data_IF_734159885791
#
_entry.id   IF_734159885791
#
_cell.length_a   1.000
_cell.length_b   1.000
_cell.length_c   1.000
_cell.angle_alpha   90.00
_cell.angle_beta   90.00
_cell.angle_gamma   90.00
#
_symmetry.space_group_name_H-M   'P 1'
#
loop_
_entity.id
_entity.type
_entity.pdbx_description
1 polymer ?
#
# COMPACT_ATOMS: atom_id res chain seq x y z
N UNK A 1 57.20 -56.24 4.63
CA UNK A 1 55.69 -55.74 5.23
C UNK A 1 55.02 -54.92 5.70
N UNK A 2 55.94 -53.26 5.62
CA UNK A 2 55.04 -51.92 5.71
C UNK A 2 54.29 -51.56 4.35
N UNK A 3 54.82 -51.84 2.82
CA UNK A 3 53.96 -51.46 1.70
C UNK A 3 52.58 -52.44 1.08
N UNK A 4 52.50 -53.74 1.85
CA UNK A 4 51.45 -54.30 2.20
C UNK A 4 50.32 -54.15 2.61
N UNK A 5 50.71 -53.33 4.00
CA UNK A 5 49.69 -53.15 4.97
C UNK A 5 49.08 -51.58 4.51
N UNK A 6 49.83 -50.56 3.72
CA UNK A 6 49.11 -49.29 3.21
C UNK A 6 48.37 -49.11 2.08
N UNK A 7 48.73 -50.33 0.98
CA UNK A 7 47.40 -50.58 0.03
C UNK A 7 46.03 -51.09 0.58
N UNK A 8 46.67 -51.98 1.35
CA UNK A 8 45.27 -52.48 2.46
C UNK A 8 44.40 -51.32 2.77
N UNK A 9 45.08 -50.27 3.14
CA UNK A 9 44.56 -49.32 4.06
C UNK A 9 43.69 -48.70 3.12
N UNK A 10 44.74 -48.27 2.05
CA UNK A 10 43.70 -47.38 0.59
C UNK A 10 42.64 -48.06 0.03
N UNK A 11 42.90 -49.38 -0.09
CA UNK A 11 41.80 -50.16 -0.62
C UNK A 11 40.27 -50.20 0.10
N UNK A 12 40.73 -50.10 1.46
CA UNK A 12 39.52 -49.89 2.36
C UNK A 12 38.81 -48.99 2.27
N UNK A 13 40.12 -47.54 2.21
CA UNK A 13 39.33 -46.63 2.27
C UNK A 13 38.43 -46.21 1.26
N UNK A 14 39.17 -46.67 0.64
CA UNK A 14 38.18 -46.34 -1.40
C UNK A 14 36.80 -47.23 -1.63
N UNK A 15 36.97 -48.09 -0.80
CA UNK A 15 35.45 -49.00 -0.71
C UNK A 15 34.63 -47.91 -0.06
N UNK A 16 34.87 -47.51 1.36
CA UNK A 16 33.76 -46.70 2.31
C UNK A 16 33.57 -45.37 1.44
N UNK A 17 34.18 -44.98 0.65
CA UNK A 17 33.68 -43.87 -0.48
C UNK A 17 32.66 -44.04 -1.94
N UNK A 18 32.15 -45.01 -1.60
CA UNK A 18 31.41 -46.24 -2.85
C UNK A 18 29.61 -46.54 -2.67
N UNK A 19 29.52 -46.27 -0.92
CA UNK A 19 27.85 -46.05 -0.54
C UNK A 19 28.09 -44.52 -0.62
N UNK A 20 27.62 -43.93 -1.65
CA UNK A 20 27.12 -42.68 -1.99
C UNK A 20 25.87 -43.22 -1.36
N UNK A 21 25.02 -42.22 -0.94
CA UNK A 21 23.43 -41.78 -0.90
C UNK A 21 22.63 -42.47 -2.17
N UNK A 22 21.72 -43.48 -2.05
CA UNK A 22 21.29 -44.19 -2.76
C UNK A 22 19.71 -43.22 -2.44
N UNK A 23 19.15 -42.09 -3.22
CA UNK A 23 18.40 -41.35 -2.51
C UNK A 23 17.09 -42.36 -3.56
N UNK A 24 16.67 -42.49 -2.87
CA UNK A 24 15.26 -43.73 -3.11
C UNK A 24 14.02 -42.40 -3.31
N UNK A 25 14.13 -42.09 -4.89
CA UNK A 25 13.08 -41.37 -4.99
C UNK A 25 12.01 -42.57 -5.67
N UNK A 26 11.17 -42.31 -4.08
CA UNK A 26 9.63 -43.21 -4.99
C UNK A 26 9.00 -42.49 -5.33
N UNK A 27 8.84 -42.95 -6.66
CA UNK A 27 8.13 -42.22 -8.17
C UNK A 27 6.61 -42.80 -7.02
N UNK A 28 6.10 -42.05 -6.31
CA UNK A 28 4.63 -41.86 -6.12
C UNK A 28 4.46 -41.70 -7.83
N UNK A 29 3.71 -42.32 -8.11
CA UNK A 29 2.69 -41.90 -9.49
C UNK A 29 1.92 -41.05 -9.34
N UNK A 30 1.98 -39.42 -9.78
CA UNK A 30 1.18 -38.34 -9.00
C UNK A 30 0.46 -38.81 -10.58
N UNK A 31 -0.91 -38.65 -10.04
CA UNK A 31 -2.12 -39.25 -11.13
C UNK A 31 -1.66 -38.47 -12.41
N UNK A 32 -2.14 -39.38 -13.61
CA UNK A 32 -1.52 -37.96 -15.04
C UNK A 32 -2.38 -37.34 -15.38
N UNK A 33 -3.03 -37.18 -14.41
CA UNK A 33 -4.13 -36.26 -14.43
C UNK A 33 -3.94 -34.12 -14.08
N UNK A 34 -2.88 -34.92 -12.97
CA UNK A 34 -2.41 -33.82 -12.05
C UNK A 34 -0.93 -33.39 -13.37
N UNK A 35 -0.01 -33.74 -14.22
CA UNK A 35 0.77 -33.51 -14.80
C UNK A 35 0.55 -32.76 -16.14
N UNK A 36 -0.61 -33.05 -16.24
CA UNK A 36 -1.04 -32.10 -17.81
C UNK A 36 -1.51 -30.49 -17.12
N UNK A 37 -2.38 -30.58 -15.75
CA UNK A 37 -2.03 -29.27 -15.75
C UNK A 37 -0.92 -28.50 -15.54
N UNK A 38 0.39 -29.22 -14.88
CA UNK A 38 1.46 -28.78 -14.55
C UNK A 38 2.45 -27.61 -15.19
N UNK A 39 1.98 -28.11 -16.80
CA UNK A 39 2.53 -27.62 -17.96
C UNK A 39 2.16 -26.57 -18.86
N UNK A 40 0.16 -26.44 -17.93
CA UNK A 40 -0.35 -25.43 -18.55
C UNK A 40 0.07 -23.63 -18.04
N UNK A 41 0.51 -24.10 -16.84
CA UNK A 41 0.98 -22.64 -16.03
C UNK A 41 2.80 -22.78 -16.23
N UNK A 42 3.75 -23.80 -16.22
CA UNK A 42 5.08 -23.89 -16.15
C UNK A 42 5.78 -23.96 -17.82
N UNK A 43 4.19 -23.87 -18.53
CA UNK A 43 4.87 -23.52 -20.17
C UNK A 43 4.78 -22.29 -20.32
N UNK A 44 5.73 -21.62 -20.01
CA UNK A 44 5.53 -20.27 -20.43
C UNK A 44 5.83 -19.73 -21.49
N UNK A 45 5.06 -20.24 -22.82
CA UNK A 45 5.54 -20.10 -24.22
C UNK A 45 5.43 -18.84 -24.47
N UNK A 46 4.56 -17.56 -23.68
CA UNK A 46 4.56 -16.33 -24.46
C UNK A 46 5.06 -15.62 -23.23
N UNK A 47 6.12 -15.77 -22.07
CA UNK A 47 6.64 -15.20 -21.17
C UNK A 47 6.26 -14.46 -20.33
N UNK A 48 4.35 -14.59 -20.11
CA UNK A 48 4.14 -14.06 -19.06
C UNK A 48 4.21 -14.09 -17.99
N UNK A 49 4.85 -14.85 -17.58
CA UNK A 49 5.23 -15.49 -15.80
C UNK A 49 6.42 -14.79 -15.94
N UNK A 50 7.22 -14.78 -16.88
CA UNK A 50 8.75 -14.19 -16.43
C UNK A 50 8.63 -13.00 -16.95
N UNK A 51 7.68 -12.23 -17.35
CA UNK A 51 7.28 -10.80 -17.47
C UNK A 51 6.83 -10.31 -15.68
N UNK A 52 5.89 -10.90 -15.41
CA UNK A 52 5.17 -10.42 -13.97
C UNK A 52 6.30 -10.99 -12.95
N UNK A 53 7.35 -11.83 -12.86
CA UNK A 53 8.53 -11.98 -12.22
C UNK A 53 9.60 -10.69 -12.47
N UNK A 54 9.57 -10.36 -13.36
CA UNK A 54 10.19 -9.41 -13.71
C UNK A 54 9.84 -8.15 -13.03
N UNK A 55 8.42 -7.65 -13.56
CA UNK A 55 7.99 -6.69 -12.73
C UNK A 55 7.99 -6.98 -11.60
N UNK A 56 7.46 -7.64 -10.81
CA UNK A 56 7.37 -8.05 -9.19
C UNK A 56 8.81 -7.45 -8.36
N UNK A 57 9.86 -7.95 -9.34
CA UNK A 57 11.31 -7.92 -8.50
C UNK A 57 11.54 -6.23 -8.56
N UNK A 58 10.94 -5.30 -9.23
CA UNK A 58 11.08 -3.95 -9.46
C UNK A 58 10.09 -3.60 -8.61
N UNK A 59 9.09 -3.84 -7.94
CA UNK A 59 8.14 -3.53 -6.65
C UNK A 59 8.69 -3.74 -5.59
N UNK A 60 7.77 -2.86 -4.52
CA UNK A 60 8.33 -2.84 -2.98
C UNK A 60 7.96 -3.56 -2.25
N UNK A 61 6.72 -4.85 -2.98
CA UNK A 61 6.97 -5.91 -2.12
C UNK A 61 7.59 -7.02 -2.16
N UNK A 62 8.48 -7.10 -3.82
CA UNK A 62 9.48 -8.06 -3.12
C UNK A 62 10.96 -6.89 -2.78
N UNK A 63 10.63 -5.49 -2.54
CA UNK A 63 12.08 -5.44 -2.00
C UNK A 63 11.92 -4.46 -0.60
N UNK A 64 10.69 -4.62 -0.36
CA UNK A 64 10.54 -3.40 0.80
C UNK A 64 10.93 -3.90 2.03
N UNK A 65 11.16 -3.35 3.41
CA UNK A 65 11.67 -3.92 4.66
C UNK A 65 10.73 -4.53 5.24
N UNK A 66 9.28 -5.17 4.85
CA UNK A 66 8.14 -5.53 5.09
C UNK A 66 8.62 -6.42 6.37
N UNK A 67 9.39 -7.62 5.62
CA UNK A 67 10.04 -8.84 6.41
C UNK A 67 10.39 -8.31 7.87
N UNK A 68 10.88 -7.74 7.95
CA UNK A 68 11.67 -6.66 9.41
C UNK A 68 10.37 -6.99 10.59
N UNK A 69 9.41 -6.78 10.14
CA UNK A 69 8.23 -6.27 11.19
C UNK A 69 7.71 -8.11 11.81
N UNK A 70 7.69 -8.80 10.95
CA UNK A 70 7.37 -10.34 11.40
C UNK A 70 7.50 -10.99 12.66
N UNK A 71 9.05 -11.00 13.01
CA UNK A 71 9.51 -11.40 14.22
C UNK A 71 9.27 -10.33 15.32
N UNK A 72 8.58 -9.74 15.39
CA UNK A 72 8.63 -8.80 16.59
C UNK A 72 7.51 -9.90 17.65
N UNK A 73 8.19 -9.40 19.55
CA UNK A 73 7.51 -9.83 19.96
C UNK A 73 6.87 -8.93 21.28
N UNK A 74 5.45 -9.37 21.44
CA UNK A 74 4.82 -10.59 21.12
C UNK A 74 4.29 -10.41 19.59
N UNK A 75 3.90 -11.91 19.20
CA UNK A 75 4.07 -11.77 18.16
C UNK A 75 2.42 -10.77 17.87
N UNK A 76 2.64 -9.81 16.56
CA UNK A 76 2.01 -8.46 16.55
C UNK A 76 1.21 -8.79 15.31
N UNK A 77 -0.26 -7.91 15.07
CA UNK A 77 -1.21 -8.26 13.48
C UNK A 77 -0.16 -8.24 12.94
N UNK A 78 1.06 -7.33 12.84
CA UNK A 78 1.56 -7.28 11.47
C UNK A 78 1.79 -8.45 10.69
N UNK A 79 2.03 -9.91 11.53
CA UNK A 79 2.27 -10.73 10.02
C UNK A 79 1.26 -10.44 9.00
N UNK A 80 -0.03 -10.48 9.33
CA UNK A 80 -0.84 -10.82 8.23
C UNK A 80 -0.36 -9.84 7.14
N UNK A 81 0.00 -8.76 7.23
CA UNK A 81 0.51 -7.38 6.09
C UNK A 81 1.55 -7.61 5.44
N UNK A 82 2.44 -7.91 6.59
CA UNK A 82 4.18 -7.72 6.74
C UNK A 82 4.71 -8.82 6.00
N UNK A 83 4.18 -10.63 5.68
CA UNK A 83 4.49 -11.29 5.15
C UNK A 83 3.78 -13.03 5.00
N UNK A 84 3.54 -13.35 3.81
CA UNK A 84 3.12 -14.19 3.08
C UNK A 84 2.81 -15.19 4.19
N UNK A 85 3.25 -15.70 4.76
CA UNK A 85 2.63 -16.87 6.09
C UNK A 85 1.69 -16.59 6.82
N UNK A 86 1.53 -15.16 7.55
CA UNK A 86 0.61 -14.75 8.16
C UNK A 86 -0.75 -14.23 7.17
N UNK A 87 0.07 -13.86 6.21
CA UNK A 87 -1.68 -13.12 5.32
C UNK A 87 -1.90 -14.51 4.54
N UNK A 88 -1.43 -15.66 4.17
CA UNK A 88 -2.44 -16.87 3.97
C UNK A 88 -2.60 -17.14 4.86
N UNK A 89 -2.30 -17.26 6.74
CA UNK A 89 -3.19 -18.24 7.60
C UNK A 89 -4.34 -17.39 8.07
N UNK A 90 -4.51 -16.04 7.75
CA UNK A 90 -5.82 -15.26 8.13
C UNK A 90 -6.58 -15.44 6.88
N UNK A 91 -6.17 -15.05 5.97
CA UNK A 91 -7.08 -15.75 4.77
C UNK A 91 -7.93 -16.75 4.85
N UNK A 92 -7.22 -18.08 5.09
CA UNK A 92 -7.38 -19.17 5.13
C UNK A 92 -8.20 -19.74 6.08
N UNK A 93 -7.76 -19.50 7.24
CA UNK A 93 -8.08 -19.83 8.96
C UNK A 93 -8.62 -18.61 9.97
N UNK A 94 -8.69 -17.62 9.03
CA UNK A 94 -9.25 -16.17 9.91
C UNK A 94 -8.66 -15.65 11.12
N UNK A 95 -7.48 -16.57 11.25
CA UNK A 95 -6.34 -16.12 12.47
C UNK A 95 -4.94 -16.34 11.86
N UNK A 96 -3.86 -15.48 12.67
CA UNK A 96 -2.85 -15.77 12.62
C UNK A 96 -2.02 -16.68 13.48
N UNK A 97 -1.05 -17.71 13.10
CA UNK A 97 -0.70 -18.51 14.03
C UNK A 97 0.90 -18.86 14.35
N UNK A 98 1.71 -17.41 14.61
CA UNK A 98 2.78 -17.61 15.05
C UNK A 98 3.49 -18.50 15.92
N UNK A 99 4.98 -18.50 16.22
CA UNK A 99 5.77 -18.06 15.17
C UNK A 99 6.20 -18.72 13.84
N UNK A 100 6.58 -18.18 12.66
CA UNK A 100 7.10 -18.06 11.77
C UNK A 100 8.04 -18.79 11.81
N UNK A 101 8.29 -20.05 10.93
CA UNK A 101 9.92 -20.14 10.31
C UNK A 101 10.26 -19.78 8.96
N UNK A 102 11.46 -19.37 8.81
CA UNK A 102 11.72 -19.15 7.39
C UNK A 102 10.47 -18.00 6.76
N UNK A 103 10.03 -16.80 7.47
CA UNK A 103 9.23 -15.84 6.72
C UNK A 103 9.68 -15.28 5.44
N UNK A 104 8.72 -15.38 5.13
CA UNK A 104 9.26 -14.68 3.21
C UNK A 104 8.41 -13.27 3.24
N UNK A 105 8.88 -12.39 2.30
CA UNK A 105 7.94 -11.36 2.00
C UNK A 105 6.99 -11.51 0.98
N UNK A 106 6.25 -10.45 0.76
CA UNK A 106 5.18 -10.40 -0.10
C UNK A 106 4.87 -10.99 -1.30
N UNK A 107 4.97 -12.16 -2.25
CA UNK A 107 5.30 -12.79 -3.46
C UNK A 107 4.36 -13.33 -4.10
N UNK A 108 4.69 -13.81 -5.28
CA UNK A 108 3.45 -14.53 -6.18
C UNK A 108 2.30 -15.06 -5.74
N UNK A 109 2.84 -15.98 -4.41
CA UNK A 109 1.41 -17.10 -3.91
C UNK A 109 1.38 -16.21 -2.60
N UNK A 110 1.73 -15.27 -2.16
CA UNK A 110 0.87 -13.98 -0.99
C UNK A 110 -0.67 -14.18 -2.41
N UNK A 111 -0.66 -13.77 -3.08
CA UNK A 111 -1.80 -13.23 -4.18
C UNK A 111 -2.29 -13.96 -4.99
N UNK A 112 -1.62 -15.23 -5.53
CA UNK A 112 -2.19 -16.17 -6.06
C UNK A 112 -2.09 -17.78 -5.59
N UNK A 113 -3.13 -18.45 -5.66
CA UNK A 113 -3.04 -19.72 -5.15
C UNK A 113 -2.65 -21.49 -6.20
N UNK A 114 -2.13 -20.94 -7.32
CA UNK A 114 -1.96 -21.63 -8.09
C UNK A 114 -1.78 -23.78 -8.00
N UNK A 115 -1.48 -23.64 -7.50
CA UNK A 115 -1.41 -24.98 -6.58
C UNK A 115 -2.60 -25.34 -6.03
N UNK A 116 -3.14 -24.53 -5.36
CA UNK A 116 -4.22 -25.61 -4.84
C UNK A 116 -5.56 -25.05 -5.85
N UNK A 117 -5.98 -23.94 -6.47
CA UNK A 117 -6.64 -23.56 -7.63
C UNK A 117 -6.72 -23.92 -8.85
N UNK A 118 -5.14 -24.54 -9.03
CA UNK A 118 -5.25 -25.23 -10.56
C UNK A 118 -5.38 -23.68 -11.51
N UNK A 119 -5.23 -22.74 -11.21
CA UNK A 119 -5.35 -21.65 -12.12
C UNK A 119 -4.30 -20.23 -11.35
N UNK A 120 -4.08 -18.77 -12.24
CA UNK A 120 -3.10 -18.19 -11.41
C UNK A 120 -4.98 -16.93 -10.94
N UNK A 121 -5.72 -17.51 -10.77
CA UNK A 121 -7.03 -16.36 -9.63
C UNK A 121 -6.58 -16.04 -8.76
N UNK A 122 -6.78 -14.82 -8.13
CA UNK A 122 -6.15 -14.89 -7.23
C UNK A 122 -6.76 -15.35 -5.68
N UNK A 123 -6.17 -15.36 -4.84
CA UNK A 123 -6.39 -15.91 -3.51
C UNK A 123 -7.56 -15.82 -3.17
N UNK A 124 -8.18 -14.71 -2.77
CA UNK A 124 -9.50 -14.24 -2.60
C UNK A 124 -9.81 -12.83 -3.51
N UNK A 125 -10.47 -12.59 -3.37
CA UNK A 125 -11.66 -11.26 -3.93
C UNK A 125 -12.86 -10.70 -3.54
N UNK A 126 -12.87 -11.67 -2.31
CA UNK A 126 -14.14 -10.99 -1.44
C UNK A 126 -14.19 -9.43 -0.73
N UNK A 127 -15.37 -9.19 -0.84
CA UNK A 127 -15.29 -7.63 -0.01
C UNK A 127 -14.88 -7.74 1.31
N UNK A 128 -14.15 -6.69 1.28
CA UNK A 128 -13.27 -6.47 2.48
C UNK A 128 -14.10 -5.42 3.40
N UNK A 129 -14.37 -5.59 4.99
CA UNK A 129 -14.67 -4.53 5.87
C UNK A 129 -13.91 -3.68 6.29
N UNK A 130 -13.41 -2.51 5.96
CA UNK A 130 -12.82 -1.69 6.50
C UNK A 130 -13.12 -1.67 8.36
N UNK A 131 -12.44 -0.61 8.94
CA UNK A 131 -12.09 -0.68 10.62
C UNK A 131 -13.67 0.21 10.92
N UNK A 132 -14.15 0.90 10.44
CA UNK A 132 -15.65 1.36 10.54
C UNK A 132 -16.51 1.26 10.00
N UNK A 133 -16.66 -0.30 9.36
CA UNK A 133 -17.44 -0.92 8.96
C UNK A 133 -18.10 -0.92 7.80
N UNK A 134 -17.56 -0.06 6.80
CA UNK A 134 -17.53 0.32 5.28
C UNK A 134 -17.07 -0.98 4.42
N UNK A 135 -17.95 -1.42 3.50
CA UNK A 135 -17.53 -2.68 3.00
C UNK A 135 -16.71 -1.89 1.87
N UNK A 136 -15.49 -2.31 1.50
CA UNK A 136 -14.67 -2.11 0.19
C UNK A 136 -15.09 -3.42 -0.78
N UNK A 137 -15.85 -3.21 -2.10
CA UNK A 137 -15.98 -4.01 -2.95
C UNK A 137 -15.28 -3.31 -4.20
N UNK A 138 -14.31 -4.01 -4.61
CA UNK A 138 -13.97 -3.25 -6.02
C UNK A 138 -13.10 -4.57 -6.75
N UNK A 139 -14.15 -5.51 -6.69
CA UNK A 139 -13.43 -6.67 -7.25
C UNK A 139 -12.71 -7.54 -7.17
N UNK A 140 -11.28 -7.32 -8.38
CA UNK A 140 -10.04 -8.13 -7.68
C UNK A 140 -9.33 -7.11 -6.59
N UNK A 141 -9.62 -5.84 -6.85
CA UNK A 141 -8.93 -5.02 -5.44
C UNK A 141 -9.48 -5.61 -4.42
N UNK A 142 -10.63 -6.11 -3.94
CA UNK A 142 -10.77 -6.65 -2.68
C UNK A 142 -9.38 -7.51 -1.88
N UNK A 143 -8.23 -8.05 -2.90
CA UNK A 143 -7.40 -8.54 -2.39
C UNK A 143 -6.14 -7.19 -2.19
N UNK A 144 -6.17 -6.23 -2.56
CA UNK A 144 -5.26 -5.46 -1.97
C UNK A 144 -5.84 -4.67 -0.74
N UNK A 145 -7.02 -4.30 -0.89
CA UNK A 145 -7.63 -4.22 0.74
C UNK A 145 -7.39 -4.83 1.87
N UNK A 146 -7.32 -5.76 1.77
CA UNK A 146 -6.44 -7.06 2.99
C UNK A 146 -5.12 -6.21 3.60
N UNK A 147 -4.88 -5.66 3.45
CA UNK A 147 -3.08 -4.63 3.49
C UNK A 147 -3.40 -3.45 4.20
N UNK A 148 -4.07 -2.59 2.43
CA UNK A 148 -4.06 -1.27 2.44
C UNK A 148 -4.88 -0.64 2.72
N UNK A 149 -5.26 -0.67 4.32
CA UNK A 149 -6.22 -0.12 5.06
C UNK A 149 -6.03 0.54 6.20
N UNK A 150 -6.80 1.50 6.62
CA UNK A 150 -5.84 1.97 8.23
C UNK A 150 -6.77 0.83 8.96
N UNK A 151 -5.68 0.91 10.13
CA UNK A 151 -5.34 0.07 11.63
C UNK A 151 -6.41 0.48 12.36
N UNK A 152 -6.45 2.19 12.75
CA UNK A 152 -7.19 3.12 13.62
C UNK A 152 -8.43 3.79 13.09
N UNK A 153 -8.80 4.53 13.79
CA UNK A 153 -9.83 5.72 13.52
C UNK A 153 -9.20 6.73 14.72
N UNK A 154 -9.88 7.78 14.27
CA UNK A 154 -9.44 9.06 15.14
C UNK A 154 -10.39 8.87 16.29
N UNK A 155 -11.78 8.55 15.84
CA UNK A 155 -12.94 8.22 16.87
C UNK A 155 -13.42 7.43 17.98
N UNK A 156 -11.99 6.59 17.73
CA UNK A 156 -11.58 5.36 18.95
C UNK A 156 -10.94 5.90 20.01
N UNK A 157 -9.97 7.46 19.32
CA UNK A 157 -9.16 7.35 20.81
C UNK A 157 -9.94 7.79 22.03
N UNK A 158 -9.97 8.02 23.31
CA UNK A 158 -10.61 8.92 24.80
C UNK A 158 -10.24 9.72 24.94
N UNK A 159 -10.69 11.17 25.16
CA UNK A 159 -9.96 12.41 25.63
C UNK A 159 -10.06 12.24 26.87
N UNK A 160 -9.18 12.95 27.55
CA UNK A 160 -7.84 13.94 26.96
C UNK A 160 -7.22 12.21 26.53
N UNK A 161 -6.56 12.99 25.61
CA UNK A 161 -5.66 11.50 25.06
C UNK A 161 -4.36 12.96 24.98
N UNK A 162 -3.49 11.46 25.59
CA UNK A 162 -1.79 11.39 25.51
C UNK A 162 -1.03 10.84 24.27
N UNK A 163 -1.01 11.79 23.45
CA UNK A 163 0.26 11.21 22.20
C UNK A 163 1.47 10.49 22.70
N UNK A 164 0.78 9.22 22.03
CA UNK A 164 2.83 8.28 21.86
C UNK A 164 3.78 8.79 21.02
N UNK A 165 4.92 8.45 21.28
CA UNK A 165 5.71 8.83 20.17
C UNK A 165 5.75 8.74 18.79
N UNK A 166 4.53 7.83 18.34
CA UNK A 166 4.15 7.57 17.19
C UNK A 166 2.98 7.15 17.30
N UNK A 167 1.60 7.84 16.27
CA UNK A 167 0.73 7.71 16.25
C UNK A 167 0.30 8.10 14.67
N UNK A 168 -1.13 7.35 14.31
CA UNK A 168 -1.62 7.73 13.08
C UNK A 168 -2.27 6.64 12.39
N UNK A 169 -2.94 6.66 11.59
CA UNK A 169 -3.64 5.36 10.91
C UNK A 169 -3.23 4.40 10.05
N UNK A 170 -1.27 4.58 10.08
CA UNK A 170 -0.38 3.34 9.75
C UNK A 170 -0.28 3.90 8.43
N UNK A 171 0.50 3.25 7.66
CA UNK A 171 0.69 4.02 6.18
C UNK A 171 0.51 3.19 4.80
N UNK A 172 -1.19 2.32 5.59
CA UNK A 172 -1.76 1.79 4.81
C UNK A 172 -3.60 1.66 4.13
N UNK A 173 -2.92 3.09 4.51
CA UNK A 173 -5.12 3.79 4.50
C UNK A 173 -5.36 4.04 3.25
N UNK A 174 -4.72 3.54 1.92
CA UNK A 174 -5.34 3.57 0.76
C UNK A 174 -6.60 3.59 0.65
N UNK A 175 -7.19 2.25 0.92
CA UNK A 175 -8.45 1.90 0.75
C UNK A 175 -9.95 2.84 1.10
N UNK A 176 -9.42 2.95 2.40
CA UNK A 176 -10.18 4.37 3.00
C UNK A 176 -10.29 5.71 2.39
N UNK A 177 -8.67 6.27 2.25
CA UNK A 177 -8.78 7.62 1.21
C UNK A 177 -9.24 7.00 -0.27
N UNK A 178 -9.50 6.23 -1.01
CA UNK A 178 -10.01 6.49 -1.99
C UNK A 178 -11.86 6.36 -1.89
N UNK A 179 -12.21 5.37 -1.16
CA UNK A 179 -13.15 5.65 -0.71
C UNK A 179 -13.89 7.16 0.35
N UNK A 180 -13.01 7.79 -0.10
CA UNK A 180 -13.50 9.29 0.51
C UNK A 180 -13.93 9.16 2.33
N UNK A 181 -13.18 8.53 3.75
CA UNK A 181 -13.36 8.10 4.90
C UNK A 181 -12.10 7.78 5.45
N UNK A 182 -12.55 8.51 6.81
CA UNK A 182 -11.61 7.70 8.41
C UNK A 182 -10.66 8.68 8.42
N UNK A 183 -10.53 10.01 7.46
CA UNK A 183 -9.87 11.40 7.86
C UNK A 183 -11.18 11.57 9.33
N UNK A 184 -10.86 13.26 9.82
CA UNK A 184 -11.82 13.37 10.79
C UNK A 184 -12.44 14.81 10.02
N UNK A 185 -13.58 14.33 9.78
CA UNK A 185 -14.34 15.76 9.60
C UNK A 185 -14.65 15.97 10.63
N UNK A 186 -14.59 17.55 10.19
CA UNK A 186 -14.98 18.53 11.13
C UNK A 186 -16.71 19.27 11.04
N UNK A 187 -17.58 18.71 11.99
CA UNK A 187 -18.78 19.60 12.30
C UNK A 187 -18.90 20.90 11.70
N UNK A 188 -20.23 20.97 10.59
CA UNK A 188 -20.23 22.52 9.87
C UNK A 188 -19.36 22.10 8.77
N UNK A 189 -18.51 21.63 8.71
CA UNK A 189 -17.84 21.41 7.46
C UNK A 189 -18.21 20.71 6.09
N UNK A 190 -18.19 20.92 4.80
CA UNK A 190 -19.04 19.72 3.93
C UNK A 190 -17.48 19.38 3.56
N UNK A 191 -17.76 17.72 2.98
CA UNK A 191 -16.56 17.14 2.46
C UNK A 191 -17.24 16.86 1.45
N UNK A 192 -16.24 16.38 0.27
CA UNK A 192 -16.67 15.90 -1.02
C UNK A 192 -15.56 14.57 -1.81
N UNK A 193 -16.36 13.67 -2.34
CA UNK A 193 -15.37 12.78 -2.41
C UNK A 193 -15.44 12.45 -4.47
N UNK A 194 -14.04 12.14 -4.96
CA UNK A 194 -14.29 12.16 -6.19
C UNK A 194 -14.63 10.87 -6.86
N UNK A 195 -14.98 10.11 -8.13
CA UNK A 195 -15.39 9.39 -8.08
C UNK A 195 -14.60 8.14 -8.37
N UNK A 196 -12.86 7.85 -8.38
CA UNK A 196 -12.21 7.30 -8.93
C UNK A 196 -12.89 5.86 -8.03
N UNK A 197 -12.99 5.86 -7.11
CA UNK A 197 -13.31 4.34 -6.36
C UNK A 197 -14.56 3.44 -7.62
N UNK A 198 -15.41 4.55 -8.13
CA UNK A 198 -16.52 3.90 -8.50
C UNK A 198 -16.52 3.88 -9.80
N UNK A 199 -15.66 4.90 -10.69
CA UNK A 199 -15.27 4.92 -12.30
C UNK A 199 -14.24 4.38 -12.59
N UNK A 200 -13.21 4.01 -11.75
CA UNK A 200 -12.30 3.21 -12.14
C UNK A 200 -12.70 1.76 -12.07
N UNK A 201 -12.65 0.77 -13.28
CA UNK A 201 -13.10 -0.92 -13.17
C UNK A 201 -11.48 -1.54 -12.59
N UNK A 202 -11.80 -1.98 -11.31
CA UNK A 202 -11.21 -2.92 -10.39
C UNK A 202 -10.50 -1.50 -9.57
N UNK A 203 -10.81 -0.22 -9.25
CA UNK A 203 -10.09 0.87 -8.53
C UNK A 203 -8.69 0.63 -8.61
N UNK A 204 -7.88 0.07 -7.45
CA UNK A 204 -6.30 -0.20 -7.32
C UNK A 204 -5.78 -0.60 -8.54
N UNK A 205 -6.08 -1.97 -9.08
CA UNK A 205 -5.62 -2.77 -10.12
C UNK A 205 -5.99 -1.42 -11.22
N UNK A 206 -6.93 -1.08 -11.91
CA UNK A 206 -6.80 -0.10 -13.12
C UNK A 206 -5.74 0.71 -13.07
N UNK A 207 -5.11 1.53 -11.96
CA UNK A 207 -4.44 2.17 -12.10
C UNK A 207 -3.16 1.73 -12.38
N UNK A 208 -2.69 1.04 -10.79
CA UNK A 208 -1.46 0.51 -10.49
C UNK A 208 -1.07 -0.64 -11.38
N UNK A 209 -1.95 -1.79 -11.65
CA UNK A 209 -1.49 -2.81 -12.84
C UNK A 209 -1.38 -2.33 -13.84
N UNK A 210 -1.73 -1.29 -14.53
CA UNK A 210 -2.31 -0.87 -15.83
C UNK A 210 -1.13 -0.76 -16.45
N UNK A 211 -1.34 -0.95 -17.91
CA UNK A 211 -0.25 -1.11 -19.08
C UNK A 211 0.58 -0.83 -18.91
N UNK A 212 1.25 -2.10 -18.73
CA UNK A 212 2.56 -2.41 -18.11
C UNK A 212 3.90 -2.18 -18.67
N UNK A 213 4.91 -1.39 -18.41
CA UNK A 213 5.49 -0.95 -19.69
C UNK A 213 7.31 -0.97 -19.11
N UNK A 214 8.31 -1.35 -19.74
CA UNK A 214 9.85 -1.07 -18.18
C UNK A 214 10.32 0.36 -19.60
N UNK A 215 10.86 1.00 -18.80
CA UNK A 215 12.23 2.24 -18.99
C UNK A 215 13.21 2.06 -18.14
N UNK A 216 14.25 2.16 -19.35
CA UNK A 216 15.60 2.05 -18.73
C UNK A 216 16.04 0.43 -17.47
N UNK A 217 15.41 -0.11 -17.66
CA UNK A 217 15.31 -1.43 -17.10
C UNK A 217 14.04 -1.25 -15.67
N UNK A 218 13.94 -0.16 -15.66
CA UNK A 218 12.67 -0.18 -14.25
C UNK A 218 11.18 -0.31 -15.15
N UNK A 219 10.43 -1.39 -14.12
CA UNK A 219 9.02 -1.34 -14.34
C UNK A 219 8.19 -0.52 -13.77
N UNK A 220 7.10 -0.20 -14.53
CA UNK A 220 5.87 0.37 -14.79
C UNK A 220 4.72 -0.09 -14.77
N UNK A 221 3.94 -0.21 -13.71
CA UNK A 221 2.33 -1.25 -13.68
C UNK A 221 2.50 -2.39 -13.81
N UNK A 222 1.21 -3.30 -14.67
CA UNK A 222 1.82 -4.68 -14.17
C UNK A 222 2.53 -4.97 -12.52
N UNK A 223 3.13 -5.95 -12.10
CA UNK A 223 3.28 -6.42 -10.91
C UNK A 223 4.66 -5.88 -10.07
N UNK A 224 4.74 -4.18 -11.02
CA UNK A 224 5.45 -3.73 -10.30
C UNK A 224 4.79 -2.80 -9.24
N UNK A 225 3.26 -2.16 -9.60
CA UNK A 225 2.69 -1.72 -8.62
C UNK A 225 2.88 -0.06 -8.93
N UNK A 226 4.35 0.24 -9.38
CA UNK A 226 4.82 1.46 -10.12
C UNK A 226 3.95 2.53 -10.78
N UNK A 227 4.00 3.59 -10.46
CA UNK A 227 3.22 4.42 -11.05
C UNK A 227 4.33 5.20 -11.75
N UNK A 228 5.05 5.81 -11.00
CA UNK A 228 6.28 6.21 -11.63
C UNK A 228 7.92 5.90 -11.52
N UNK A 229 8.86 6.25 -11.84
CA UNK A 229 10.11 6.04 -11.91
C UNK A 229 10.47 6.42 -10.84
N UNK A 230 11.59 6.24 -9.57
CA UNK A 230 11.48 7.55 -8.77
C UNK A 230 12.68 8.44 -9.16
N UNK A 231 13.39 7.58 -9.71
CA UNK A 231 15.08 8.66 -10.54
C UNK A 231 14.78 9.11 -11.84
N UNK A 232 13.51 9.27 -12.65
CA UNK A 232 13.14 10.41 -13.17
C UNK A 232 11.57 9.74 -13.44
N UNK A 233 10.87 10.96 -12.25
CA UNK A 233 9.48 11.05 -12.38
C UNK A 233 8.78 12.07 -13.13
N UNK A 234 9.68 11.76 -14.56
CA UNK A 234 8.80 12.46 -16.01
C UNK A 234 8.04 11.12 -16.62
N UNK A 235 9.02 9.71 -15.98
CA UNK A 235 8.29 8.56 -16.76
C UNK A 235 7.40 8.00 -15.68
N UNK A 236 6.05 8.12 -15.99
CA UNK A 236 5.08 7.86 -15.47
C UNK A 236 3.91 6.85 -16.04
N UNK A 237 3.04 6.42 -15.83
CA UNK A 237 1.57 5.85 -15.86
C UNK A 237 0.78 6.70 -15.97
N UNK A 238 0.70 8.65 -16.33
CA UNK A 238 -0.09 9.56 -16.42
C UNK A 238 -1.03 9.33 -17.73
N UNK A 239 -0.61 8.67 -19.02
CA UNK A 239 -1.01 8.49 -20.03
C UNK A 239 -2.13 7.66 -19.68
N UNK A 240 -2.01 7.04 -19.26
CA UNK A 240 -3.30 5.83 -18.75
C UNK A 240 -4.41 7.11 -17.95
N UNK A 241 -4.26 7.78 -18.30
CA UNK A 241 -5.61 8.59 -17.31
C UNK A 241 -6.14 9.18 -18.31
N UNK A 242 -5.84 9.47 -19.48
CA UNK A 242 -6.29 10.30 -20.38
C UNK A 242 -7.34 10.22 -21.22
N UNK A 243 -7.98 8.72 -21.36
CA UNK A 243 -9.53 8.17 -21.77
C UNK A 243 -10.45 9.71 -20.39
N UNK A 244 -10.33 9.77 -19.56
CA UNK A 244 -11.03 10.44 -18.86
C UNK A 244 -10.69 12.15 -18.56
N UNK A 245 -9.19 12.20 -18.32
CA UNK A 245 -8.78 13.61 -17.80
C UNK A 245 -7.48 13.66 -19.08
N UNK A 246 -8.36 14.65 -20.37
CA UNK A 246 -7.40 15.04 -21.30
C UNK A 246 -6.33 15.60 -20.65
N UNK A 247 -6.05 16.77 -19.94
CA UNK A 247 -5.04 17.52 -19.73
C UNK A 247 -3.76 16.40 -18.99
N UNK A 248 -4.29 15.03 -18.57
CA UNK A 248 -2.80 14.13 -17.70
C UNK A 248 -2.50 13.36 -18.80
N UNK A 249 -1.25 14.30 -19.58
CA UNK A 249 -0.88 13.32 -20.53
C UNK A 249 0.63 12.69 -20.71
N UNK A 250 0.95 13.21 -19.20
CA UNK A 250 2.78 12.22 -18.94
C UNK A 250 3.08 12.95 -18.06
N UNK A 251 2.55 13.70 -16.93
CA UNK A 251 2.31 14.09 -15.70
C UNK A 251 1.12 13.82 -14.63
N UNK A 252 1.37 13.38 -13.26
CA UNK A 252 0.19 13.67 -12.31
C UNK A 252 -0.26 15.05 -11.74
N UNK A 253 1.26 15.34 -11.77
CA UNK A 253 0.69 16.94 -11.30
C UNK A 253 0.51 18.18 -12.39
N UNK A 254 -1.15 17.65 -12.52
CA UNK A 254 -1.68 18.79 -13.37
C UNK A 254 -3.19 19.16 -12.53
N UNK A 255 -3.27 20.51 -13.31
CA UNK A 255 -4.31 21.08 -12.78
C UNK A 255 -5.50 20.88 -13.70
N UNK A 256 -6.40 20.02 -13.33
CA UNK A 256 -7.90 19.95 -14.46
C UNK A 256 -8.56 20.80 -14.44
N UNK A 257 -9.20 21.74 -13.20
CA UNK A 257 -10.39 22.63 -13.43
C UNK A 257 -9.57 24.13 -13.37
N UNK A 258 -8.72 23.98 -13.21
CA UNK A 258 -7.88 25.20 -13.03
C UNK A 258 -8.17 26.34 -12.05
N UNK A 259 -8.21 25.90 -10.84
CA UNK A 259 -8.13 26.60 -9.06
C UNK A 259 -6.95 26.33 -8.88
N UNK A 260 -6.82 27.62 -8.35
CA UNK A 260 -5.98 27.77 -7.25
C UNK A 260 -6.04 27.19 -5.95
N UNK A 261 -5.74 26.26 -5.29
CA UNK A 261 -6.35 25.72 -4.13
C UNK A 261 -5.24 25.97 -2.85
N UNK A 262 -4.09 26.64 -2.57
CA UNK A 262 -3.62 27.06 -1.80
C UNK A 262 -3.95 28.40 -1.38
N UNK A 263 -4.38 29.16 -2.81
CA UNK A 263 -4.73 30.71 -2.64
C UNK A 263 -3.52 31.60 -2.79
N UNK A 264 -2.14 31.34 -3.67
CA UNK A 264 -0.92 32.15 -3.77
C UNK A 264 -1.34 32.78 -4.99
N UNK A 265 -2.05 32.74 -5.45
CA UNK A 265 -2.14 33.43 -6.55
C UNK A 265 -2.04 33.01 -8.21
N UNK A 266 -1.60 32.14 -7.79
CA UNK A 266 -1.12 31.08 -9.38
C UNK A 266 -1.73 29.84 -9.31
N UNK A 267 -1.85 28.93 -10.33
CA UNK A 267 -3.13 28.08 -10.79
C UNK A 267 -1.19 26.52 -10.96
N UNK A 268 -1.13 25.83 -9.79
CA UNK A 268 -0.42 24.57 -10.03
C UNK A 268 -0.99 23.54 -10.49
N UNK A 269 -0.14 22.17 -10.05
CA UNK A 269 -0.97 21.42 -10.43
C UNK A 269 -1.04 20.47 -9.04
N UNK A 270 -2.33 19.61 -9.12
CA UNK A 270 -2.64 19.31 -7.76
C UNK A 270 -1.83 18.74 -6.50
N UNK A 271 -1.02 18.19 -7.36
CA UNK A 271 0.22 17.82 -6.01
C UNK A 271 0.85 18.89 -5.67
N UNK A 272 1.24 19.86 -6.32
CA UNK A 272 2.23 20.75 -5.75
C UNK A 272 1.13 21.66 -4.92
N UNK A 273 0.12 21.95 -5.42
CA UNK A 273 -0.72 23.19 -4.60
C UNK A 273 -1.02 22.05 -2.93
N UNK A 274 -1.48 20.57 -3.10
CA UNK A 274 -1.36 19.98 -2.16
C UNK A 274 -0.03 20.04 -0.97
N UNK A 275 1.03 19.97 -1.53
CA UNK A 275 2.44 20.18 -0.91
C UNK A 275 2.08 21.83 -0.23
N UNK A 276 2.19 22.71 -1.05
CA UNK A 276 2.20 23.79 0.01
C UNK A 276 1.20 23.83 1.08
N UNK A 277 -0.35 23.38 1.04
CA UNK A 277 -1.36 23.20 2.23
C UNK A 277 -0.96 22.42 3.27
N UNK A 278 -0.38 20.99 2.77
CA UNK A 278 0.56 20.34 3.98
C UNK A 278 1.50 20.70 4.54
N UNK A 279 2.14 22.11 3.96
CA UNK A 279 2.94 22.93 4.64
C UNK A 279 2.44 23.60 5.56
N UNK A 280 1.15 24.26 5.47
CA UNK A 280 0.62 24.98 6.11
C UNK A 280 0.39 24.53 7.20
N UNK A 281 -0.64 23.18 6.95
CA UNK A 281 -1.16 22.04 7.66
C UNK A 281 -0.03 21.79 9.81
N UNK A 282 1.18 21.47 8.74
CA UNK A 282 2.42 21.45 9.39
C UNK A 282 2.86 22.44 10.41
N UNK A 283 2.77 23.65 9.65
CA UNK A 283 3.04 25.04 10.69
C UNK A 283 2.34 24.94 11.69
N UNK A 284 0.85 25.07 11.69
CA UNK A 284 -0.10 25.03 12.28
C UNK A 284 0.08 24.19 13.08
N UNK A 285 0.22 22.60 13.05
CA UNK A 285 0.36 21.63 14.40
C UNK A 285 1.37 21.96 14.77
N UNK A 286 2.60 22.74 13.95
CA UNK A 286 4.02 22.88 15.03
C UNK A 286 3.63 23.84 15.79
N UNK A 287 3.25 25.32 15.71
CA UNK A 287 2.80 25.81 15.95
C UNK A 287 1.99 25.88 17.84
N UNK A 288 1.18 24.63 17.36
CA UNK A 288 -0.05 24.04 18.35
C UNK A 288 0.92 22.77 19.40
N UNK A 289 1.74 22.90 19.42
CA UNK A 289 2.67 21.71 20.00
C UNK A 289 2.09 20.62 19.72
N UNK A 290 1.74 19.96 18.53
CA UNK A 290 1.22 18.63 18.40
C UNK A 290 2.00 17.77 17.36
N UNK A 291 2.81 18.43 16.57
CA UNK A 291 3.94 18.18 15.80
C UNK A 291 5.15 18.45 16.27
N UNK A 292 6.24 17.83 15.91
CA UNK A 292 7.55 18.16 16.05
C UNK A 292 8.16 18.55 14.85
N UNK A 293 9.32 20.12 15.13
CA UNK A 293 9.55 20.21 14.06
C UNK A 293 10.63 19.53 13.24
N UNK A 294 10.87 18.65 14.11
CA UNK A 294 12.46 18.13 13.50
C UNK A 294 12.23 16.92 13.14
N UNK A 295 11.17 15.71 13.33
CA UNK A 295 10.91 14.58 13.42
C UNK A 295 10.01 14.49 12.42
N UNK A 296 8.61 15.29 12.35
CA UNK A 296 7.30 15.53 11.92
C UNK A 296 6.75 13.92 12.81
N UNK A 297 7.12 13.89 13.89
CA UNK A 297 6.30 13.00 14.80
C UNK A 297 5.34 13.42 15.66
N UNK A 298 4.03 12.79 16.68
CA UNK A 298 3.73 13.65 17.04
C UNK A 298 4.22 14.25 18.77
N UNK A 299 4.25 15.15 18.89
CA UNK A 299 5.35 15.86 20.23
C UNK A 299 4.74 14.40 21.60
N UNK A 300 5.80 13.75 22.17
CA UNK A 300 5.35 12.90 22.95
C UNK A 300 5.12 12.94 24.27
N UNK A 301 3.94 12.75 24.92
CA UNK A 301 3.43 12.69 26.07
C UNK A 301 2.59 14.24 26.11
N UNK A 302 2.53 14.67 24.80
CA UNK A 302 1.18 16.41 24.11
C UNK A 302 0.07 15.27 25.37
N UNK A 303 -0.62 15.92 25.89
CA UNK A 303 -2.25 15.85 26.09
C UNK A 303 -3.03 16.96 25.61
N UNK A 304 -3.87 16.02 25.25
CA UNK A 304 -4.88 16.62 23.91
C UNK A 304 -5.85 16.53 24.39
N UNK A 305 -6.88 17.43 24.99
CA UNK A 305 -7.91 17.20 25.15
C UNK A 305 -9.42 18.04 24.36
N UNK A 306 -9.03 18.20 23.12
CA UNK A 306 -9.83 18.70 21.61
C UNK A 306 -9.83 17.71 20.99
N UNK A 307 -11.26 17.09 21.16
CA UNK A 307 -11.16 16.09 19.39
C UNK A 307 -10.57 17.04 18.14
N UNK A 308 -11.42 18.27 17.73
CA UNK A 308 -10.95 18.89 16.77
C UNK A 308 -9.27 19.10 16.73
N UNK A 309 -8.76 19.63 17.75
CA UNK A 309 -6.90 19.71 17.64
C UNK A 309 -6.76 17.97 17.64
N UNK A 310 -7.16 17.05 18.25
CA UNK A 310 -6.65 15.73 17.81
C UNK A 310 -6.66 15.61 16.26
N UNK A 311 -7.90 15.87 15.76
CA UNK A 311 -8.71 15.22 14.55
C UNK A 311 -7.38 15.97 13.38
N UNK A 312 -7.23 17.04 13.40
CA UNK A 312 -6.38 18.17 12.82
C UNK A 312 -5.15 17.04 12.92
N UNK A 313 -4.63 17.29 14.17
CA UNK A 313 -3.33 16.05 13.79
C UNK A 313 -3.08 14.80 13.13
N UNK A 314 -4.63 13.74 12.91
CA UNK A 314 -4.74 12.65 12.70
C UNK A 314 -4.94 13.15 11.01
N UNK A 315 -5.70 14.25 10.13
CA UNK A 315 -5.48 14.53 8.93
C UNK A 315 -4.43 14.85 8.33
N UNK A 316 -3.14 15.56 9.22
CA UNK A 316 -2.18 15.08 8.63
C UNK A 316 -1.34 13.96 8.25
N UNK A 317 -1.48 12.58 9.49
CA UNK A 317 -1.19 11.64 9.27
C UNK A 317 -1.90 10.61 8.61
N UNK A 318 -3.41 11.13 8.31
CA UNK A 318 -4.04 10.33 7.24
C UNK A 318 -3.73 10.56 5.79
N UNK A 319 -3.55 11.95 5.26
CA UNK A 319 -3.04 12.44 4.14
C UNK A 319 -1.16 12.26 3.39
N UNK A 320 -0.35 11.91 4.95
CA UNK A 320 0.78 11.66 4.61
C UNK A 320 0.76 9.74 4.33
N UNK A 321 0.25 9.26 5.32
CA UNK A 321 -0.08 7.71 5.12
C UNK A 321 -0.52 7.32 3.61
N UNK A 322 -1.68 7.86 3.08
CA UNK A 322 -2.08 7.72 1.96
C UNK A 322 -1.48 7.62 0.70
N UNK A 323 -0.24 8.54 0.81
CA UNK A 323 1.12 8.77 -0.17
C UNK A 323 0.74 8.79 -1.62
N UNK A 324 -0.56 9.17 -1.86
CA UNK A 324 -1.14 9.67 -2.95
C UNK A 324 -0.95 10.93 -3.50
N UNK A 325 -0.47 11.58 -2.77
CA UNK A 325 -0.66 13.31 -2.98
C UNK A 325 -1.80 13.72 -3.45
N UNK A 326 -2.98 13.19 -2.97
CA UNK A 326 -3.84 13.42 -3.15
C UNK A 326 -4.75 12.85 -4.58
N UNK A 327 -3.62 11.60 -4.95
CA UNK A 327 -4.60 11.34 -6.54
C UNK A 327 -5.78 10.23 -5.98
N UNK A 328 -5.50 9.39 -5.12
CA UNK A 328 -6.81 8.30 -4.54
C UNK A 328 -8.06 9.25 -4.65
N UNK A 329 -8.40 10.44 -4.04
CA UNK A 329 -9.29 11.16 -3.86
C UNK A 329 -9.49 12.88 -3.17
N UNK A 330 -9.04 13.59 -4.34
CA UNK A 330 -8.52 14.80 -4.52
C UNK A 330 -9.55 15.73 -3.66
N UNK A 331 -10.79 15.77 -3.77
CA UNK A 331 -11.92 16.42 -2.88
C UNK A 331 -11.90 16.01 -1.25
N UNK A 332 -11.85 15.37 -1.69
CA UNK A 332 -11.49 15.04 0.45
C UNK A 332 -10.12 15.11 0.73
N UNK A 333 -9.44 14.88 0.19
CA UNK A 333 -8.10 15.35 0.22
C UNK A 333 -7.63 16.52 0.73
N UNK A 334 -8.14 17.35 -0.18
CA UNK A 334 -8.43 19.43 0.06
C UNK A 334 -9.22 19.70 1.14
N UNK A 335 -10.72 18.46 1.03
CA UNK A 335 -11.57 19.06 2.47
C UNK A 335 -10.66 18.43 3.74
N UNK A 336 -10.04 17.68 3.88
CA UNK A 336 -9.73 17.51 5.05
C UNK A 336 -8.66 18.67 5.54
N UNK A 337 -7.09 19.21 4.98
CA UNK A 337 -6.28 19.66 4.97
C UNK A 337 -6.83 20.92 5.20
N UNK A 338 -8.00 21.70 3.76
CA UNK A 338 -8.33 23.15 4.17
C UNK A 338 -9.09 23.03 5.77
N UNK A 339 -9.91 22.28 5.99
CA UNK A 339 -10.76 22.66 7.13
C UNK A 339 -9.61 22.34 8.87
N UNK A 340 -8.83 21.44 8.70
CA UNK A 340 -7.88 21.34 9.60
C UNK A 340 -6.81 23.10 10.32
N UNK A 341 -6.54 23.37 8.86
CA UNK A 341 -5.81 25.00 8.71
C UNK A 341 -6.79 25.57 9.72
N UNK A 342 -7.76 26.12 8.70
CA UNK A 342 -8.86 27.09 9.21
C UNK A 342 -9.12 26.59 10.48
N UNK A 343 -9.52 25.37 11.55
CA UNK A 343 -9.80 25.08 12.42
C UNK A 343 -8.47 25.85 13.51
N UNK A 344 -6.92 25.02 13.17
CA UNK A 344 -5.85 25.49 14.19
C UNK A 344 -6.09 27.06 13.90
N UNK A 345 -6.41 27.67 12.77
CA UNK A 345 -6.07 29.28 13.03
C UNK A 345 -7.26 30.17 14.11
N UNK A 346 -8.36 29.60 13.76
CA UNK A 346 -9.79 30.09 14.26
C UNK A 346 -10.56 29.58 15.13
N UNK A 347 -10.28 28.23 15.82
CA UNK A 347 -10.84 27.30 16.38
C UNK A 347 -12.63 26.93 15.46
N UNK A 348 -12.47 27.47 14.08
CA UNK A 348 -13.67 26.95 13.19
C UNK A 348 -13.35 26.37 11.87
N UNK A 349 -13.59 25.26 11.45
CA UNK A 349 -13.01 24.98 10.15
C UNK A 349 -13.26 25.38 8.69
N UNK A 350 -14.10 26.77 8.84
CA UNK A 350 -15.02 27.55 8.01
C UNK A 350 -13.91 28.91 8.16
N UNK A 351 -13.53 29.08 9.17
CA UNK A 351 -13.12 30.85 9.61
C UNK A 351 -11.69 31.30 9.34
N UNK A 352 -10.77 30.25 9.10
CA UNK A 352 -9.33 30.49 8.69
C UNK A 352 -8.72 31.08 7.23
N UNK A 353 -7.20 31.11 6.96
CA UNK A 353 -6.80 31.52 5.62
C UNK A 353 -7.15 30.42 4.67
N UNK A 354 -7.00 29.38 5.20
CA UNK A 354 -7.29 28.50 4.27
C UNK A 354 -7.84 28.83 3.13
N UNK A 355 -7.73 28.82 1.77
CA UNK A 355 -8.77 29.43 0.55
C UNK A 355 -10.23 28.65 0.60
N UNK A 356 -11.37 28.77 0.30
CA UNK A 356 -12.24 27.94 0.27
C UNK A 356 -12.41 26.74 -0.66
N UNK A 357 -12.88 25.60 -0.70
CA UNK A 357 -13.50 24.52 -1.88
C UNK A 357 -14.92 24.81 -2.35
N UNK A 358 -14.60 26.22 -3.39
CA UNK A 358 -16.78 25.71 -3.37
C UNK A 358 -16.97 24.79 -4.28
N UNK A 359 -17.84 23.48 -3.10
CA UNK A 359 -18.26 22.34 -4.11
C UNK A 359 -18.97 22.06 -5.16
N UNK A 360 -19.42 23.69 -5.44
CA UNK A 360 -20.28 23.96 -6.63
C UNK A 360 -19.45 23.61 -8.01
N UNK A 361 -18.45 23.12 -8.17
CA UNK A 361 -17.74 23.39 -9.51
C UNK A 361 -17.64 21.88 -9.98
N UNK A 362 -18.01 20.52 -9.01
CA UNK A 362 -18.56 19.03 -9.44
C UNK A 362 -19.04 18.67 -10.76
N UNK A 363 -19.83 19.71 -11.35
CA UNK A 363 -20.96 19.22 -12.26
C UNK A 363 -20.03 19.68 -13.67
N UNK A 364 -19.15 19.40 -14.17
CA UNK A 364 -18.52 19.35 -15.19
C UNK A 364 -17.53 18.68 -16.03
N UNK A 365 -17.48 17.23 -15.42
CA UNK A 365 -16.48 16.25 -15.86
C UNK A 365 -17.06 14.66 -16.41
#
# INVERSE_FOLDING_TARGET
>A
MKRTTLLLVLLTAALLFVWGCERNVTNEVVNEVAASNCFGCHNDVDGKLQQAEGEWNNSLHASGTSIDYTNRTPPSDCVRCHDHQGFVDIITTGTINPPYENVSAIHCFTCHAPHTSGTLALRTIEPYTLEDGTVFDAGNANLCANCHHARDYVAEFTLPFTLPSRWGPHYSNQSDMIRGIGGYQYAGYTYSTDPHYTAVENACIGCHMGNPRTHAGYALGGHSFNMREDEDPTVTLAPQCTPCHAKVTSDFDVNIDSLDYDGNGTVEGYQTELLVLMADLRAELVAGGLLNNSTSLPVRNRVVASADSLGALWNWFWIEGDQSKGMHNWDYTIGLVKSSINFLQTGSPNGGTAPRHDNNVVAAH
#
